data_IF_095299323095
#
_entry.id   IF_095299323095
#
_cell.length_a   1.000
_cell.length_b   1.000
_cell.length_c   1.000
_cell.angle_alpha   90.00
_cell.angle_beta   90.00
_cell.angle_gamma   90.00
#
_symmetry.space_group_name_H-M   'P 1'
#
loop_
_entity.id
_entity.type
_entity.pdbx_description
1 polymer ?
#
# COMPACT_ATOMS: atom_id res chain seq x y z
N UNK A 1 -26.19 -2.98 -48.54
CA UNK A 1 -26.72 -2.40 -47.36
C UNK A 1 -25.56 -2.85 -46.43
N UNK A 2 -24.60 -3.67 -46.61
CA UNK A 2 -23.94 -4.30 -44.81
C UNK A 2 -22.54 -3.48 -44.83
N UNK A 3 -22.65 -2.56 -45.50
CA UNK A 3 -21.09 -1.87 -45.26
C UNK A 3 -21.54 -0.51 -44.07
N UNK A 4 -23.12 0.15 -43.82
CA UNK A 4 -23.02 0.37 -42.63
C UNK A 4 -23.52 0.21 -41.76
N UNK A 5 -23.51 -1.21 -42.11
CA UNK A 5 -23.93 -2.10 -39.98
C UNK A 5 -22.66 -2.31 -39.53
N UNK A 6 -21.45 -2.64 -40.29
CA UNK A 6 -19.97 -3.18 -40.04
C UNK A 6 -19.43 -1.56 -39.35
N UNK A 7 -19.53 -0.47 -40.00
CA UNK A 7 -18.95 0.67 -39.25
C UNK A 7 -19.85 0.92 -37.42
N UNK A 8 -20.99 0.78 -37.49
CA UNK A 8 -21.76 1.65 -36.53
C UNK A 8 -21.17 0.10 -35.40
N UNK A 9 -21.54 -1.40 -35.42
CA UNK A 9 -20.67 -2.29 -34.75
C UNK A 9 -18.94 -2.37 -33.97
N UNK A 10 -18.54 -1.70 -35.32
CA UNK A 10 -16.53 -1.32 -34.80
C UNK A 10 -16.73 -0.41 -34.00
N UNK A 11 -17.70 0.41 -34.11
CA UNK A 11 -17.87 2.14 -33.01
C UNK A 11 -18.43 1.64 -31.63
N UNK A 12 -19.50 0.62 -31.43
CA UNK A 12 -19.81 0.08 -30.61
C UNK A 12 -18.65 -0.88 -29.48
N UNK A 13 -18.30 -1.35 -30.48
CA UNK A 13 -17.12 -2.29 -29.63
C UNK A 13 -15.98 -1.32 -28.90
N UNK A 14 -15.53 -0.64 -30.28
CA UNK A 14 -14.51 0.52 -29.72
C UNK A 14 -14.81 1.05 -28.31
N UNK A 15 -16.06 1.96 -28.57
CA UNK A 15 -16.92 1.94 -26.77
C UNK A 15 -16.70 1.37 -25.64
N UNK A 16 -17.33 -0.16 -25.95
CA UNK A 16 -16.92 -0.95 -24.65
C UNK A 16 -15.53 -1.04 -24.22
N UNK A 17 -15.02 -1.56 -25.00
CA UNK A 17 -13.60 -1.86 -24.92
C UNK A 17 -12.74 -0.24 -24.10
N UNK A 18 -13.27 0.72 -24.55
CA UNK A 18 -12.86 2.07 -23.66
C UNK A 18 -13.32 2.31 -22.82
N UNK A 19 -14.25 2.15 -22.53
CA UNK A 19 -15.00 2.07 -21.16
C UNK A 19 -14.46 0.96 -20.24
N UNK A 20 -14.15 -0.64 -20.59
CA UNK A 20 -13.81 -1.36 -19.69
C UNK A 20 -12.26 -1.35 -19.34
N UNK A 21 -11.58 -0.63 -20.53
CA UNK A 21 -9.80 -0.06 -20.07
C UNK A 21 -10.19 1.13 -18.71
N UNK A 22 -11.01 2.12 -18.94
CA UNK A 22 -11.33 3.32 -18.17
C UNK A 22 -11.46 2.86 -16.62
N UNK A 23 -12.32 1.51 -16.82
CA UNK A 23 -12.89 1.17 -15.55
C UNK A 23 -11.86 0.51 -14.89
N UNK A 24 -10.92 -0.65 -15.57
CA UNK A 24 -9.44 -0.89 -14.85
C UNK A 24 -8.93 0.06 -14.56
N UNK A 25 -8.37 1.16 -14.70
CA UNK A 25 -7.11 2.05 -14.57
C UNK A 25 -7.91 2.79 -13.35
N UNK A 26 -9.29 3.22 -13.01
CA UNK A 26 -9.92 4.11 -12.44
C UNK A 26 -9.91 2.84 -10.68
N UNK A 27 -10.19 1.66 -11.46
CA UNK A 27 -9.67 0.81 -9.93
C UNK A 27 -7.78 0.32 -9.61
N UNK A 28 -7.36 0.49 -10.67
CA UNK A 28 -5.95 0.79 -10.15
C UNK A 28 -5.39 1.89 -9.18
N UNK A 29 -5.82 2.94 -9.91
CA UNK A 29 -5.91 4.67 -9.30
C UNK A 29 -6.17 3.95 -7.84
N UNK A 30 -7.18 3.94 -7.47
CA UNK A 30 -8.62 3.38 -6.50
C UNK A 30 -7.49 2.94 -5.19
N UNK A 31 -6.93 1.58 -6.04
CA UNK A 31 -6.30 0.48 -5.03
C UNK A 31 -4.84 1.13 -4.70
N UNK A 32 -4.20 2.14 -5.28
CA UNK A 32 -3.31 3.01 -4.85
C UNK A 32 -3.39 3.91 -3.84
N UNK A 33 -4.33 4.24 -4.64
CA UNK A 33 -5.24 5.35 -3.09
C UNK A 33 -5.36 4.65 -1.68
N UNK A 34 -5.98 3.74 -1.84
CA UNK A 34 -6.30 3.06 -0.54
C UNK A 34 -4.85 2.56 0.04
N UNK A 35 -4.38 1.91 -0.66
CA UNK A 35 -2.37 1.56 -0.40
C UNK A 35 -1.45 2.68 0.05
N UNK A 36 -1.75 3.60 0.11
CA UNK A 36 -1.42 5.23 0.94
C UNK A 36 -1.88 5.47 2.07
N UNK A 37 -3.59 5.16 1.86
CA UNK A 37 -3.85 5.56 3.64
C UNK A 37 -3.48 4.64 4.67
N UNK A 38 -2.76 3.19 4.20
CA UNK A 38 -2.45 2.29 5.48
C UNK A 38 -1.23 3.00 5.66
N UNK A 39 -0.83 3.75 4.91
CA UNK A 39 0.33 4.46 5.96
C UNK A 39 0.22 5.30 6.75
N UNK A 40 -0.67 5.39 7.09
CA UNK A 40 -1.35 6.31 9.00
C UNK A 40 -1.26 5.72 10.29
N UNK A 41 -0.98 4.62 10.07
CA UNK A 41 -1.03 3.86 11.05
C UNK A 41 0.22 3.23 11.74
N UNK A 42 1.57 4.39 11.20
CA UNK A 42 3.13 4.08 11.34
C UNK A 42 3.05 4.23 12.94
N UNK A 43 2.83 4.31 13.85
CA UNK A 43 2.59 4.44 15.32
C UNK A 43 3.73 2.95 15.46
N UNK A 44 3.05 1.96 15.07
CA UNK A 44 3.43 0.56 15.61
C UNK A 44 4.45 -0.33 14.69
N UNK A 45 4.46 0.55 13.30
CA UNK A 45 5.82 -0.06 12.72
C UNK A 45 7.65 0.99 12.91
N UNK A 46 7.04 2.34 13.54
CA UNK A 46 8.21 2.99 13.65
C UNK A 46 9.14 2.48 14.84
N UNK A 47 8.17 1.47 15.83
CA UNK A 47 8.76 0.71 16.68
C UNK A 47 9.80 -0.73 16.48
N UNK A 48 8.98 -1.31 15.52
CA UNK A 48 9.76 -2.15 14.79
C UNK A 48 10.74 -2.23 13.90
N UNK A 49 11.03 -1.35 12.93
CA UNK A 49 12.02 -0.84 12.26
C UNK A 49 12.84 -0.33 13.14
N UNK A 50 13.29 -0.07 14.24
CA UNK A 50 14.57 -0.22 15.43
C UNK A 50 15.22 -0.81 15.56
N UNK A 51 15.15 -2.38 14.91
CA UNK A 51 16.25 -3.10 15.12
C UNK A 51 16.87 -3.68 16.43
N UNK A 52 16.28 -3.41 17.40
CA UNK A 52 16.73 -3.97 18.52
C UNK A 52 17.11 -4.91 18.88
N UNK A 53 17.37 -5.45 20.31
CA UNK A 53 17.31 -6.81 20.67
C UNK A 53 16.34 -6.54 21.76
N UNK A 54 15.32 -7.57 21.55
CA UNK A 54 14.25 -7.62 22.96
C UNK A 54 15.44 -7.71 24.36
N UNK A 55 14.84 -7.40 25.41
CA UNK A 55 15.34 -7.06 26.54
C UNK A 55 14.08 -7.79 27.53
N UNK A 56 14.30 -8.96 28.10
CA UNK A 56 13.37 -9.62 29.09
C UNK A 56 13.17 -9.30 30.31
N UNK A 57 13.94 -8.28 30.73
CA UNK A 57 14.13 -7.68 32.18
C UNK A 57 13.12 -6.47 32.17
N UNK A 58 12.94 -5.58 30.86
CA UNK A 58 12.06 -4.39 30.93
C UNK A 58 11.08 -4.47 29.99
N UNK A 59 10.59 -6.14 29.15
CA UNK A 59 10.10 -6.30 28.04
C UNK A 59 9.82 -5.11 26.80
N UNK A 60 10.92 -4.51 26.62
CA UNK A 60 11.05 -3.35 25.43
C UNK A 60 11.87 -3.80 24.72
N UNK A 61 11.75 -3.29 22.97
CA UNK A 61 12.73 -3.63 22.53
C UNK A 61 13.94 -2.35 22.30
N UNK A 62 15.51 -2.71 22.51
CA UNK A 62 16.20 -2.34 23.09
C UNK A 62 17.12 -1.40 21.81
N UNK A 63 16.70 -0.59 21.14
CA UNK A 63 17.38 -0.19 19.93
C UNK A 63 19.46 0.22 19.95
N UNK A 64 19.74 0.12 21.17
CA UNK A 64 21.06 0.05 21.90
C UNK A 64 21.61 1.57 21.20
N UNK A 65 20.50 2.43 21.60
CA UNK A 65 21.10 3.66 21.85
C UNK A 65 21.19 4.53 23.31
N UNK A 66 20.60 3.47 24.33
CA UNK A 66 20.78 3.94 25.74
C UNK A 66 21.71 2.83 26.27
N UNK A 67 23.28 2.92 26.06
CA UNK A 67 24.45 2.04 26.70
C UNK A 67 24.09 2.10 28.49
N UNK A 68 23.48 2.78 28.83
CA UNK A 68 23.23 2.76 30.27
C UNK A 68 22.56 2.19 31.05
N UNK A 69 21.07 1.86 29.63
CA UNK A 69 19.83 0.83 30.31
C UNK A 69 20.28 -0.60 30.96
N UNK A 70 21.61 -0.86 30.69
CA UNK A 70 21.92 -2.79 30.60
C UNK A 70 22.55 -2.51 32.19
N UNK A 71 23.35 -1.68 32.67
CA UNK A 71 23.80 -1.53 34.34
C UNK A 71 23.35 -0.66 35.11
N UNK A 72 22.37 -0.09 34.93
CA UNK A 72 21.91 0.40 36.18
C UNK A 72 22.10 -0.77 37.30
N UNK A 73 22.90 -0.20 37.87
CA UNK A 73 23.57 -1.02 39.67
C UNK A 73 22.46 -0.32 40.40
N UNK A 74 21.99 -1.41 40.80
CA UNK A 74 20.84 -1.47 41.80
C UNK A 74 22.05 -1.91 43.18
#
# INVERSE_FOLDING_TARGET
>A
MDRQRSLGAGWLLLKVVAGALGAILASLVRFVAEGARVSGETEATANATRGGLFNHRTGKFDDGTDPAGWYEKG
#
